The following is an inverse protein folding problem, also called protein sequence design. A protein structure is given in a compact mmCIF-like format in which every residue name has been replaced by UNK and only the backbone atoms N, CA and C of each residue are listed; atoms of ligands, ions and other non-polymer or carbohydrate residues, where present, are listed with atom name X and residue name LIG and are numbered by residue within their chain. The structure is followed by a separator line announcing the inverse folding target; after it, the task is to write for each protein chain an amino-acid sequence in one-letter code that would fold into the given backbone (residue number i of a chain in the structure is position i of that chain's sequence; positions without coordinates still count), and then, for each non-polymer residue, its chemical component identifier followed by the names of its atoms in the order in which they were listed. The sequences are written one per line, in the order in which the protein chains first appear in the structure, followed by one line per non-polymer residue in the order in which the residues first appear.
data_IF_898021595407
#
_entry.id   IF_898021595407
#
_cell.length_a   1.000
_cell.length_b   1.000
_cell.length_c   1.000
_cell.angle_alpha   90.00
_cell.angle_beta   90.00
_cell.angle_gamma   90.00
#
_symmetry.space_group_name_H-M   'P 1'
#
loop_
_entity.id
_entity.type
_entity.pdbx_description
1 polymer ?
#
# COMPACT_ATOMS: atom_id res chain seq x y z
N UNK A 1 -5.74 12.03 13.21
CA UNK A 1 -7.08 10.64 14.22
C UNK A 1 -6.01 9.57 14.42
N UNK A 2 -5.41 9.63 15.31
CA UNK A 2 -4.75 7.87 15.07
C UNK A 2 -6.46 6.46 15.06
N UNK A 3 -5.83 5.77 13.54
CA UNK A 3 -6.93 4.51 14.04
C UNK A 3 -7.00 3.72 15.14
N UNK A 4 -7.90 3.88 15.79
CA UNK A 4 -7.47 3.78 17.23
C UNK A 4 -7.34 2.16 17.71
N UNK A 5 -6.27 2.31 18.58
CA UNK A 5 -5.68 1.44 18.97
C UNK A 5 -4.82 0.49 18.31
N UNK A 6 -4.11 1.75 16.75
CA UNK A 6 -3.16 1.31 16.38
C UNK A 6 -1.92 2.11 16.29
N UNK A 7 -0.55 1.58 16.65
CA UNK A 7 0.28 2.51 16.82
C UNK A 7 1.11 2.64 15.27
N UNK A 8 0.46 3.52 14.51
CA UNK A 8 0.67 4.12 12.77
C UNK A 8 0.90 5.54 12.76
N UNK A 9 1.54 5.82 11.90
CA UNK A 9 1.18 7.45 11.69
C UNK A 9 0.09 7.92 11.60
N UNK A 10 -0.29 8.63 12.37
CA UNK A 10 -1.78 9.28 11.92
C UNK A 10 -1.98 10.10 10.60
N UNK A 11 -3.10 9.80 9.96
CA UNK A 11 -3.66 11.07 9.04
C UNK A 11 -4.14 11.92 9.75
N UNK A 12 -4.14 13.36 9.04
CA UNK A 12 -4.73 14.25 9.68
C UNK A 12 -5.99 14.55 9.23
N UNK A 13 -6.55 14.24 8.03
CA UNK A 13 -7.54 14.25 7.22
C UNK A 13 -8.29 13.10 7.36
N UNK A 14 -10.10 13.32 7.55
CA UNK A 14 -10.83 12.46 6.99
C UNK A 14 -11.47 12.67 5.78
N UNK A 15 -11.76 11.68 4.99
CA UNK A 15 -12.33 12.18 4.08
C UNK A 15 -13.61 11.62 3.76
N UNK A 16 -14.75 11.39 3.75
CA UNK A 16 -15.55 11.20 3.41
C UNK A 16 -16.67 9.80 3.73
N UNK A 17 -17.73 9.27 3.77
CA UNK A 17 -18.76 8.33 3.35
C UNK A 17 -18.51 7.43 2.00
N UNK A 18 -18.48 6.37 2.47
CA UNK A 18 -19.08 6.06 0.37
C UNK A 18 -20.29 6.33 0.05
N UNK A 19 -20.97 6.74 -1.02
CA UNK A 19 -22.33 7.51 -1.56
C UNK A 19 -23.28 6.41 -0.88
N UNK A 20 -24.41 6.57 -0.43
CA UNK A 20 -24.88 5.33 0.05
C UNK A 20 -26.04 4.94 -1.11
N UNK A 21 -25.93 5.60 -2.22
CA UNK A 21 -26.69 5.29 -2.92
C UNK A 21 -25.49 4.96 -4.39
N UNK A 22 -24.60 4.66 -4.05
CA UNK A 22 -23.46 3.71 -4.86
C UNK A 22 -24.18 2.78 -5.14
N UNK A 23 -23.83 2.39 -6.58
CA UNK A 23 -24.16 1.02 -6.94
C UNK A 23 -23.66 0.05 -6.80
N UNK A 24 -22.33 0.06 -6.24
CA UNK A 24 -21.37 -0.98 -5.94
C UNK A 24 -21.15 -1.87 -7.28
N UNK A 25 -20.59 -1.39 -8.86
CA UNK A 25 -20.70 -1.54 -9.79
C UNK A 25 -19.53 -1.51 -10.33
N UNK A 26 -18.81 -2.44 -11.00
CA UNK A 26 -17.42 -2.12 -11.62
C UNK A 26 -17.82 -1.30 -12.84
N UNK A 27 -16.56 -1.13 -13.57
CA UNK A 27 -16.29 -0.31 -14.75
C UNK A 27 -14.85 -0.06 -15.40
N UNK A 28 -14.64 0.11 -16.35
CA UNK A 28 -13.01 0.16 -16.99
C UNK A 28 -11.98 1.03 -16.85
N UNK A 29 -12.89 2.18 -15.93
CA UNK A 29 -12.10 3.91 -15.34
C UNK A 29 -11.24 3.04 -14.20
N UNK A 30 -9.75 3.59 -14.38
CA UNK A 30 -8.74 3.71 -13.90
C UNK A 30 -8.42 4.99 -13.24
N UNK A 31 -7.81 5.18 -12.04
CA UNK A 31 -7.52 6.33 -11.15
C UNK A 31 -7.05 7.33 -12.48
N UNK A 32 -7.06 8.80 -12.21
CA UNK A 32 -6.22 9.79 -13.10
C UNK A 32 -4.81 10.39 -12.55
N UNK A 33 -4.40 10.35 -14.18
CA UNK A 33 -2.83 10.27 -13.83
C UNK A 33 -2.16 12.09 -13.28
N UNK A 34 -1.36 12.06 -13.34
CA UNK A 34 -0.91 13.62 -13.68
C UNK A 34 0.79 13.52 -13.93
N UNK A 35 1.41 14.39 -14.05
CA UNK A 35 2.63 14.91 -14.06
C UNK A 35 2.70 15.42 -12.47
N UNK A 36 4.35 15.21 -11.92
CA UNK A 36 4.35 15.92 -10.69
C UNK A 36 5.68 16.58 -10.63
N UNK A 37 5.49 18.02 -10.98
CA UNK A 37 6.84 18.42 -11.35
C UNK A 37 7.16 19.17 -9.76
N UNK A 38 8.62 19.43 -9.98
CA UNK A 38 9.29 20.05 -9.36
C UNK A 38 9.82 21.54 -9.43
N UNK A 39 9.36 22.21 -8.12
CA UNK A 39 9.12 23.50 -8.73
C UNK A 39 10.61 24.20 -7.28
N UNK A 40 10.62 25.39 -7.82
CA UNK A 40 11.74 26.16 -6.46
C UNK A 40 11.08 27.70 -6.76
N UNK A 41 11.50 28.23 -5.42
CA UNK A 41 11.23 29.80 -5.15
C UNK A 41 12.64 30.65 -5.06
N UNK A 42 13.56 29.45 -4.92
CA UNK A 42 14.96 29.98 -4.65
C UNK A 42 15.41 31.07 -6.30
N UNK A 43 15.65 32.36 -6.32
CA UNK A 43 15.87 33.17 -7.41
C UNK A 43 16.99 32.59 -8.08
N UNK A 44 18.06 32.70 -7.72
CA UNK A 44 19.05 32.02 -8.28
C UNK A 44 19.16 30.46 -9.19
N UNK A 45 18.34 29.48 -8.86
CA UNK A 45 18.30 27.95 -9.11
C UNK A 45 16.76 27.95 -9.86
N UNK A 46 15.75 29.33 -10.40
CA UNK A 46 15.00 29.18 -10.86
C UNK A 46 14.55 29.57 -12.43
N UNK A 47 14.09 29.05 -12.79
CA UNK A 47 13.71 29.33 -14.73
C UNK A 47 12.19 29.36 -14.78
N UNK A 48 11.82 30.79 -14.67
CA UNK A 48 10.07 31.04 -15.41
C UNK A 48 9.39 29.84 -15.77
N UNK A 49 8.72 29.73 -15.36
CA UNK A 49 7.27 28.72 -16.38
C UNK A 49 7.41 29.04 -17.68
N UNK A 50 7.61 28.54 -18.48
CA UNK A 50 7.13 28.85 -20.07
C UNK A 50 5.43 28.70 -20.19
N UNK A 51 5.24 29.91 -20.60
CA UNK A 51 3.61 29.36 -21.57
C UNK A 51 3.40 28.55 -22.36
N UNK A 52 2.81 27.07 -22.67
CA UNK A 52 2.74 26.53 -23.84
C UNK A 52 2.10 26.78 -24.77
N UNK A 53 2.68 26.14 -25.76
CA UNK A 53 2.31 26.59 -27.10
C UNK A 53 0.68 26.44 -27.52
N UNK A 54 0.50 25.64 -26.94
CA UNK A 54 -1.35 24.91 -27.18
C UNK A 54 -2.04 25.55 -25.90
N UNK A 55 -1.52 26.49 -24.94
CA UNK A 55 -2.12 27.09 -24.25
C UNK A 55 -3.67 27.61 -24.42
N UNK A 56 -4.63 27.05 -24.18
CA UNK A 56 -6.05 27.44 -23.53
C UNK A 56 -6.15 27.80 -22.18
N UNK A 57 -6.71 29.32 -22.02
CA UNK A 57 -7.05 29.37 -21.07
C UNK A 57 -8.16 28.74 -20.38
N UNK A 58 -9.23 28.74 -20.95
CA UNK A 58 -10.31 27.60 -20.76
C UNK A 58 -10.85 26.80 -19.92
N UNK A 59 -9.33 26.04 -19.75
CA UNK A 59 -9.49 24.36 -19.52
C UNK A 59 -8.89 24.66 -18.16
N UNK A 60 -8.31 26.25 -17.60
CA UNK A 60 -7.88 26.38 -16.02
C UNK A 60 -8.83 26.90 -15.70
N UNK A 61 -9.87 27.43 -15.87
CA UNK A 61 -10.67 28.41 -15.31
C UNK A 61 -11.84 27.61 -14.27
N UNK A 62 -12.65 26.60 -14.85
CA UNK A 62 -13.07 25.99 -13.55
C UNK A 62 -12.37 24.96 -13.62
N UNK A 63 -10.86 24.80 -13.83
CA UNK A 63 -10.72 23.57 -12.65
C UNK A 63 -10.33 24.00 -10.78
N UNK A 64 -10.03 22.67 -10.15
CA UNK A 64 -10.44 23.04 -8.99
C UNK A 64 -9.13 23.02 -8.17
N UNK A 65 -8.12 22.10 -8.59
CA UNK A 65 -6.85 22.13 -7.85
C UNK A 65 -5.75 23.02 -8.45
N UNK A 66 -5.87 23.90 -7.87
CA UNK A 66 -5.55 25.35 -8.00
C UNK A 66 -4.02 25.59 -6.95
N UNK A 67 -3.19 25.00 -6.53
CA UNK A 67 -2.36 25.16 -5.48
C UNK A 67 -1.17 24.17 -5.92
N UNK A 68 0.22 24.94 -5.40
CA UNK A 68 1.09 24.01 -5.31
C UNK A 68 1.43 23.43 -3.78
N UNK A 69 1.88 22.68 -3.43
CA UNK A 69 1.94 22.09 -1.91
C UNK A 69 3.15 22.75 -1.19
N UNK A 70 2.71 22.90 0.11
CA UNK A 70 3.48 23.98 0.68
C UNK A 70 5.03 23.17 0.96
N UNK A 71 6.51 24.40 1.11
CA UNK A 71 7.29 24.66 0.50
C UNK A 71 8.30 23.35 1.79
N UNK A 72 8.18 22.08 2.25
CA UNK A 72 8.90 21.35 2.63
C UNK A 72 9.96 20.37 1.80
N UNK A 73 11.05 20.79 0.47
CA UNK A 73 11.92 20.17 0.48
C UNK A 73 13.05 21.18 0.43
N UNK A 74 14.05 20.02 0.46
CA UNK A 74 15.24 20.51 0.65
C UNK A 74 15.10 22.17 -0.30
N UNK A 75 16.53 23.01 -0.30
CA UNK A 75 17.22 23.95 -1.31
C UNK A 75 15.50 25.04 -2.16
N UNK A 76 14.71 25.09 -0.86
CA UNK A 76 13.76 25.89 -1.35
C UNK A 76 12.80 25.58 -2.61
N UNK A 77 12.74 23.83 -2.98
CA UNK A 77 11.91 23.43 -3.16
C UNK A 77 10.56 22.96 -2.95
N UNK A 78 9.51 23.03 -3.82
CA UNK A 78 8.01 22.25 -3.64
C UNK A 78 8.13 21.53 -4.56
N UNK A 79 6.74 20.49 -4.75
CA UNK A 79 6.41 20.22 -5.86
C UNK A 79 4.88 20.65 -6.06
N UNK A 80 4.24 20.33 -7.19
CA UNK A 80 3.27 20.52 -8.21
C UNK A 80 2.38 19.26 -8.64
N UNK A 81 1.40 18.95 -7.22
CA UNK A 81 0.94 17.59 -7.58
C UNK A 81 -0.71 17.38 -7.78
N UNK A 82 -0.91 19.01 -8.18
CA UNK A 82 -2.36 19.67 -8.40
C UNK A 82 -2.52 18.98 -10.19
N UNK A 83 -1.98 18.63 -11.29
CA UNK A 83 -2.73 18.76 -12.74
C UNK A 83 -3.36 17.65 -13.03
N UNK A 84 -4.11 16.66 -12.15
CA UNK A 84 -4.97 15.71 -12.07
C UNK A 84 -6.23 15.44 -13.37
N UNK A 85 -5.96 14.53 -14.35
CA UNK A 85 -6.58 14.59 -14.96
C UNK A 85 -7.82 13.48 -15.09
N UNK A 86 -8.94 13.48 -14.75
CA UNK A 86 -9.84 11.82 -14.60
C UNK A 86 -10.17 11.76 -16.02
N UNK A 87 -10.47 10.77 -16.42
CA UNK A 87 -10.82 10.24 -17.85
C UNK A 87 -9.82 10.55 -18.67
N UNK A 88 -8.73 11.43 -18.68
CA UNK A 88 -8.10 11.44 -19.90
C UNK A 88 -6.82 10.37 -20.12
N UNK A 89 -6.75 9.44 -19.26
CA UNK A 89 -5.55 8.48 -19.11
C UNK A 89 -6.41 7.12 -19.52
N UNK A 90 -7.16 6.85 -19.85
CA UNK A 90 -8.05 5.87 -19.56
C UNK A 90 -7.60 4.68 -20.80
N UNK A 91 -7.18 5.43 -21.84
CA UNK A 91 -6.42 4.77 -22.83
C UNK A 91 -5.28 4.08 -22.81
N UNK A 92 -4.55 4.83 -21.48
CA UNK A 92 -3.21 5.07 -21.82
C UNK A 92 -2.51 2.90 -20.75
N UNK A 93 -3.47 2.39 -20.67
CA UNK A 93 -3.02 0.98 -20.24
C UNK A 93 -2.82 0.37 -21.64
N UNK A 94 -3.73 0.38 -22.57
CA UNK A 94 -3.95 -0.56 -23.45
C UNK A 94 -3.86 0.11 -24.64
N UNK A 95 -3.11 1.62 -24.63
CA UNK A 95 -2.55 2.08 -25.96
C UNK A 95 -1.37 1.43 -26.31
N UNK A 96 -0.89 1.73 -27.97
CA UNK A 96 0.42 1.91 -28.55
C UNK A 96 1.12 2.78 -27.90
N UNK A 97 2.28 3.12 -28.55
CA UNK A 97 3.71 3.85 -28.67
C UNK A 97 2.85 5.66 -28.59
N UNK A 98 2.21 5.53 -29.67
CA UNK A 98 1.91 6.97 -30.02
C UNK A 98 0.83 7.51 -29.16
N UNK A 99 -0.39 6.77 -28.80
CA UNK A 99 -1.84 6.73 -28.22
C UNK A 99 -0.83 7.39 -26.85
N UNK A 100 0.77 6.51 -26.01
CA UNK A 100 0.83 6.77 -24.46
C UNK A 100 1.82 8.03 -24.83
N UNK A 101 2.24 8.52 -26.10
CA UNK A 101 3.38 9.94 -26.38
C UNK A 101 2.23 10.73 -26.59
N UNK A 102 1.28 10.56 -27.03
CA UNK A 102 0.07 11.73 -27.07
C UNK A 102 -0.70 12.13 -25.42
N UNK A 103 -1.17 11.10 -25.08
CA UNK A 103 -1.17 10.93 -23.31
C UNK A 103 -0.23 11.95 -22.68
N UNK A 104 0.67 11.19 -22.33
CA UNK A 104 1.82 11.87 -21.98
C UNK A 104 2.08 14.00 -22.24
N UNK A 105 2.11 13.74 -23.28
CA UNK A 105 2.60 15.13 -23.88
C UNK A 105 1.15 15.82 -23.34
N UNK A 106 -0.13 15.57 -23.83
CA UNK A 106 -1.60 16.16 -23.17
C UNK A 106 -1.21 16.52 -21.30
N UNK A 107 -0.45 15.33 -20.55
CA UNK A 107 -0.61 15.99 -19.21
C UNK A 107 0.64 16.69 -18.91
N UNK A 108 1.71 16.86 -19.43
CA UNK A 108 2.61 17.40 -19.51
C UNK A 108 2.27 19.07 -19.72
N UNK A 109 1.67 19.29 -20.98
CA UNK A 109 1.31 20.39 -21.40
C UNK A 109 0.11 21.08 -20.15
N UNK A 110 -0.88 20.02 -20.16
CA UNK A 110 -1.48 20.70 -18.58
C UNK A 110 -1.03 21.00 -17.55
N UNK A 111 -0.18 20.24 -16.76
CA UNK A 111 0.65 20.40 -15.68
C UNK A 111 1.33 22.08 -15.98
N UNK A 112 2.06 21.98 -17.01
CA UNK A 112 2.77 23.48 -17.13
C UNK A 112 1.83 24.48 -17.68
N UNK A 113 0.51 24.58 -18.33
CA UNK A 113 -0.13 25.31 -18.51
C UNK A 113 -1.08 25.77 -17.30
N UNK A 114 -1.36 24.86 -16.39
CA UNK A 114 -1.67 24.95 -15.26
C UNK A 114 -0.98 26.04 -14.36
N UNK A 115 0.51 25.71 -14.06
CA UNK A 115 1.61 26.63 -13.22
C UNK A 115 1.82 28.23 -14.47
N UNK A 116 1.56 28.19 -15.68
CA UNK A 116 1.64 29.67 -15.72
C UNK A 116 0.25 30.19 -15.94
N UNK A 117 -0.95 29.41 -16.02
CA UNK A 117 -2.47 30.41 -15.85
C UNK A 117 -2.54 30.83 -14.58
N UNK A 118 -2.23 29.99 -12.93
CA UNK A 118 -1.94 31.02 -11.90
C UNK A 118 -0.90 31.63 -11.29
N UNK A 119 0.20 31.83 -12.54
CA UNK A 119 0.98 33.10 -12.55
C UNK A 119 0.12 34.15 -13.01
N UNK A 120 -0.43 34.24 -14.49
CA UNK A 120 -0.38 35.67 -15.18
C UNK A 120 -1.85 35.90 -15.12
N UNK A 121 -3.03 34.81 -14.93
CA UNK A 121 -4.37 35.05 -15.07
C UNK A 121 -5.42 35.98 -14.53
N UNK A 122 -5.60 36.87 -14.78
CA UNK A 122 -6.28 37.99 -14.59
C UNK A 122 -7.97 37.58 -12.93
N UNK A 123 -8.12 36.07 -13.33
CA UNK A 123 -9.06 35.77 -12.50
C UNK A 123 -8.50 35.09 -11.60
N UNK A 124 -7.14 34.92 -11.09
CA UNK A 124 -6.31 34.92 -9.92
C UNK A 124 -6.38 36.18 -9.31
N UNK A 125 -6.78 36.12 -7.89
CA UNK A 125 -6.39 37.58 -7.22
C UNK A 125 -5.03 37.62 -7.14
N UNK A 126 -4.49 38.95 -7.37
CA UNK A 126 -3.50 39.53 -7.66
C UNK A 126 -2.53 39.59 -6.73
N UNK A 127 -2.39 39.03 -5.31
CA UNK A 127 -1.90 38.14 -4.03
C UNK A 127 -1.63 37.15 -4.60
N UNK A 128 -2.60 36.38 -4.56
CA UNK A 128 -2.12 34.62 -4.92
C UNK A 128 -1.67 34.83 -6.43
N UNK A 129 -1.32 35.69 -7.57
CA UNK A 129 -0.51 35.39 -8.37
C UNK A 129 0.68 35.57 -8.19
N UNK A 130 1.05 36.99 -7.52
CA UNK A 130 2.40 37.09 -7.22
C UNK A 130 2.77 36.03 -6.26
N UNK A 131 2.16 35.24 -5.44
CA UNK A 131 2.62 33.99 -4.58
C UNK A 131 3.27 32.45 -5.51
N UNK A 132 2.19 32.51 -6.78
CA UNK A 132 2.55 31.76 -7.26
C UNK A 132 3.94 32.25 -8.64
N UNK A 133 3.52 33.37 -8.49
CA UNK A 133 5.27 33.99 -9.70
C UNK A 133 6.81 34.02 -8.89
N UNK A 134 6.64 33.63 -7.39
CA UNK A 134 7.50 33.52 -6.94
C UNK A 134 7.79 31.78 -6.89
N UNK A 135 7.36 31.04 -7.94
CA UNK A 135 7.92 29.67 -8.03
C UNK A 135 8.18 29.67 -9.90
N UNK A 136 8.96 28.74 -10.27
CA UNK A 136 9.24 28.00 -11.08
C UNK A 136 10.16 26.87 -11.34
N UNK A 137 10.80 26.56 -12.39
CA UNK A 137 11.38 24.92 -12.56
C UNK A 137 12.60 25.51 -12.27
N UNK A 138 13.26 24.73 -11.21
CA UNK A 138 14.07 24.46 -11.03
C UNK A 138 15.63 24.07 -12.25
N UNK A 139 16.55 24.91 -11.79
CA UNK A 139 17.59 24.69 -13.25
C UNK A 139 18.73 23.61 -12.47
N UNK A 140 18.82 22.99 -11.27
CA UNK A 140 19.49 21.50 -11.10
C UNK A 140 18.69 20.13 -11.34
N UNK A 141 17.43 20.45 -11.37
CA UNK A 141 16.34 19.12 -11.70
C UNK A 141 16.16 18.87 -13.22
N UNK A 142 16.49 17.70 -13.62
CA UNK A 142 15.65 17.42 -15.34
C UNK A 142 16.75 18.09 -15.68
N UNK A 143 17.84 18.44 -15.96
CA UNK A 143 18.65 19.58 -16.74
C UNK A 143 18.59 18.79 -18.41
N UNK A 144 18.73 18.22 -18.41
CA UNK A 144 18.67 17.28 -19.19
C UNK A 144 17.95 17.42 -20.40
N UNK A 145 16.11 17.26 -19.60
CA UNK A 145 14.94 17.44 -20.27
C UNK A 145 14.14 18.33 -19.93
N UNK A 146 14.65 19.69 -19.88
CA UNK A 146 14.12 20.75 -20.07
C UNK A 146 13.66 21.22 -18.73
N UNK A 147 14.10 20.60 -17.69
CA UNK A 147 14.13 21.02 -16.70
C UNK A 147 12.39 20.57 -15.94
N UNK A 148 12.03 19.48 -17.01
CA UNK A 148 10.76 18.63 -16.88
C UNK A 148 10.82 17.14 -15.74
N UNK A 149 9.76 16.86 -15.20
CA UNK A 149 10.27 15.45 -14.73
C UNK A 149 10.36 14.22 -16.25
N UNK A 150 10.81 13.14 -16.54
CA UNK A 150 10.69 12.28 -17.25
C UNK A 150 9.27 11.50 -17.88
N UNK A 151 8.86 11.15 -16.91
CA UNK A 151 7.65 10.23 -16.81
C UNK A 151 6.27 11.43 -16.08
N UNK A 152 5.06 10.08 -16.39
CA UNK A 152 3.93 11.13 -16.42
C UNK A 152 3.50 9.67 -14.52
N UNK A 153 3.00 10.46 -13.66
CA UNK A 153 2.79 9.94 -13.03
C UNK A 153 1.16 8.99 -13.16
N UNK A 154 1.58 7.78 -13.57
CA UNK A 154 0.88 6.78 -13.75
C UNK A 154 0.66 5.72 -12.14
N UNK A 155 -0.96 5.88 -12.21
CA UNK A 155 -1.39 5.02 -11.01
C UNK A 155 -1.79 3.65 -10.90
N UNK A 156 -2.48 3.36 -12.08
CA UNK A 156 -2.27 1.82 -12.07
C UNK A 156 -2.77 1.56 -13.66
N UNK A 157 -2.26 0.19 -14.05
CA UNK A 157 -2.39 -0.03 -15.25
C UNK A 157 -2.60 -2.04 -15.00
N UNK A 158 -2.12 -2.40 -16.18
CA UNK A 158 -2.45 -3.90 -16.09
C UNK A 158 -1.77 -4.35 -14.71
N UNK A 159 -2.43 -5.41 -14.29
CA UNK A 159 -1.77 -6.30 -13.46
C UNK A 159 -2.01 -7.15 -13.73
N UNK A 160 -1.21 -8.87 -13.29
CA UNK A 160 -1.71 -10.07 -13.25
C UNK A 160 -2.74 -10.28 -12.81
N UNK A 161 -3.78 -11.87 -13.03
CA UNK A 161 -4.47 -12.18 -11.74
C UNK A 161 -3.66 -13.28 -11.75
N UNK A 162 -3.56 -13.49 -10.30
CA UNK A 162 -2.55 -13.97 -9.60
C UNK A 162 -3.34 -15.10 -8.86
N UNK A 163 -2.69 -16.41 -8.29
CA UNK A 163 -3.57 -16.93 -7.70
C UNK A 163 -4.17 -16.74 -6.38
N UNK A 164 -4.53 -15.55 -5.81
CA UNK A 164 -4.97 -14.82 -4.96
C UNK A 164 -5.01 -13.45 -5.57
N UNK A 165 -6.67 -12.87 -5.25
CA UNK A 165 -6.36 -11.45 -5.84
C UNK A 165 -7.07 -11.17 -4.38
N UNK A 166 -6.24 -9.77 -3.89
CA UNK A 166 -6.49 -9.04 -2.98
C UNK A 166 -7.34 -8.05 -3.38
N UNK A 167 -8.44 -8.32 -2.32
CA UNK A 167 -9.13 -7.14 -1.93
C UNK A 167 -9.43 -6.13 -0.98
N UNK A 168 -10.91 -5.58 -1.16
CA UNK A 168 -10.76 -4.61 0.04
C UNK A 168 -11.20 -5.02 1.33
N UNK A 169 -11.37 -6.47 1.36
CA UNK A 169 -11.57 -7.32 2.24
C UNK A 169 -10.49 -8.04 3.13
N UNK A 170 -9.64 -7.56 2.50
CA UNK A 170 -8.44 -7.91 2.91
C UNK A 170 -7.75 -6.95 3.62
N UNK A 171 -8.15 -5.39 3.29
CA UNK A 171 -7.76 -4.48 4.09
C UNK A 171 -8.67 -4.38 5.32
N UNK A 172 -9.44 -4.62 5.59
CA UNK A 172 -10.61 -4.61 6.13
C UNK A 172 -10.94 -5.69 7.80
N UNK A 173 -11.51 -5.12 8.67
CA UNK A 173 -11.53 -5.91 10.15
C UNK A 173 -12.05 -7.17 9.34
N UNK A 174 -11.27 -8.49 9.32
CA UNK A 174 -12.35 -10.01 9.79
C UNK A 174 -13.20 -10.07 10.74
N UNK A 175 -14.45 -10.88 10.78
CA UNK A 175 -15.21 -10.98 11.62
C UNK A 175 -14.99 -11.61 12.81
N UNK A 176 -15.06 -11.88 14.15
CA UNK A 176 -14.67 -12.49 14.76
C UNK A 176 -12.94 -12.52 15.62
N UNK A 177 -12.04 -11.10 15.04
CA UNK A 177 -11.11 -10.73 15.72
C UNK A 177 -10.86 -9.70 15.45
N UNK A 178 -9.99 -9.26 16.24
CA UNK A 178 -9.44 -7.63 15.98
C UNK A 178 -8.33 -7.13 14.77
N UNK A 179 -8.41 -7.89 13.75
CA UNK A 179 -7.84 -7.70 12.60
C UNK A 179 -7.65 -8.09 11.44
N UNK A 180 -7.26 -7.82 10.41
CA UNK A 180 -7.04 -8.24 8.78
C UNK A 180 -7.81 -9.88 9.07
N UNK A 181 -7.86 -10.49 7.91
CA UNK A 181 -7.58 -11.91 7.48
C UNK A 181 -6.43 -12.49 7.51
N UNK A 182 -6.33 -13.41 7.88
CA UNK A 182 -4.71 -14.28 8.46
C UNK A 182 -4.53 -15.15 6.88
N UNK A 183 -3.20 -14.53 6.49
CA UNK A 183 -2.94 -15.51 5.31
C UNK A 183 -1.43 -15.76 5.56
N UNK A 184 -1.48 -17.20 5.60
CA UNK A 184 -0.05 -18.44 5.97
C UNK A 184 0.50 -17.62 4.86
N UNK A 185 0.46 -17.65 3.94
CA UNK A 185 1.82 -17.09 3.41
C UNK A 185 2.21 -15.83 2.87
N UNK A 186 1.60 -14.69 3.99
CA UNK A 186 2.14 -13.82 4.02
C UNK A 186 3.62 -13.16 3.65
N UNK A 187 4.21 -12.08 3.08
CA UNK A 187 5.22 -11.84 2.83
C UNK A 187 5.78 -10.15 2.65
N UNK A 188 4.58 -10.05 2.98
CA UNK A 188 4.93 -8.35 3.22
C UNK A 188 3.73 -7.90 3.65
N UNK A 189 3.63 -6.22 4.23
CA UNK A 189 1.97 -6.19 4.63
C UNK A 189 1.96 -4.68 3.98
N UNK A 190 0.85 -3.89 3.99
CA UNK A 190 0.43 -2.54 4.12
C UNK A 190 -0.19 -2.22 5.13
N UNK A 191 0.13 -0.67 5.22
CA UNK A 191 -0.82 -0.08 6.31
C UNK A 191 -1.50 1.45 5.92
N UNK A 192 -1.20 1.56 4.37
CA UNK A 192 -1.73 2.79 3.96
C UNK A 192 -3.35 2.75 3.94
N UNK A 193 -4.76 3.83 3.55
CA UNK A 193 -5.63 3.69 3.44
C UNK A 193 -6.06 3.04 2.25
N UNK A 194 -6.90 1.94 1.95
CA UNK A 194 -7.31 1.48 0.71
C UNK A 194 -7.99 3.54 0.03
N UNK A 195 -7.57 3.88 -0.73
CA UNK A 195 -7.62 4.83 -1.89
C UNK A 195 -7.87 4.71 -3.01
N UNK A 196 -8.49 5.61 -3.59
CA UNK A 196 -8.53 5.88 -5.41
C UNK A 196 -8.93 7.22 -5.15
N UNK A 197 -7.94 8.03 -6.23
CA UNK A 197 -8.31 9.10 -6.77
C UNK A 197 -9.51 9.30 -7.97
N UNK A 198 -9.97 10.21 -8.23
CA UNK A 198 -11.06 10.23 -9.19
C UNK A 198 -10.75 9.47 -10.35
N UNK A 199 -12.16 8.96 -11.38
CA UNK A 199 -11.76 8.00 -12.08
C UNK A 199 -12.50 8.66 -13.82
N UNK A 200 -13.22 9.11 -13.57
CA UNK A 200 -14.15 9.55 -14.64
C UNK A 200 -14.46 11.47 -13.48
N UNK A 201 -14.85 12.06 -14.58
CA UNK A 201 -15.57 13.33 -14.35
C UNK A 201 -17.20 13.56 -14.22
N UNK A 202 -17.89 12.15 -13.99
CA UNK A 202 -19.08 11.96 -13.48
C UNK A 202 -19.31 12.38 -11.91
N UNK A 203 -20.27 13.27 -11.74
CA UNK A 203 -20.59 13.85 -10.81
C UNK A 203 -22.24 13.36 -9.96
N UNK A 204 -21.98 13.74 -8.77
CA UNK A 204 -23.45 13.66 -8.00
C UNK A 204 -23.87 14.23 -7.21
N UNK A 205 -24.84 15.07 -6.74
CA UNK A 205 -25.15 16.13 -5.33
C UNK A 205 -24.49 15.66 -4.18
N UNK A 206 -23.21 16.16 -3.78
CA UNK A 206 -22.63 16.22 -2.75
C UNK A 206 -21.17 15.24 -3.05
N UNK A 207 -20.81 15.20 -4.33
CA UNK A 207 -19.80 14.40 -5.02
C UNK A 207 -19.09 15.01 -6.23
N UNK A 208 -18.38 15.49 -6.26
CA UNK A 208 -17.58 16.40 -7.47
C UNK A 208 -17.25 15.26 -8.48
N UNK A 209 -16.54 13.81 -8.56
CA UNK A 209 -16.01 12.89 -9.00
C UNK A 209 -15.54 11.92 -8.76
N UNK A 210 -16.58 10.91 -9.82
CA UNK A 210 -16.47 9.36 -9.62
C UNK A 210 -15.26 8.55 -9.12
N UNK A 211 -14.99 7.88 -8.75
CA UNK A 211 -14.24 6.70 -8.35
C UNK A 211 -13.36 7.13 -7.01
N UNK A 212 -13.68 8.60 -6.70
CA UNK A 212 -12.72 8.64 -5.46
C UNK A 212 -13.11 8.52 -4.38
N UNK A 213 -12.33 7.88 -3.58
CA UNK A 213 -12.21 7.36 -2.41
C UNK A 213 -10.92 7.72 -1.40
N UNK A 214 -11.28 7.83 -0.27
CA UNK A 214 -10.47 7.62 1.20
C UNK A 214 -10.72 7.10 1.97
N UNK A 215 -10.39 5.59 2.18
CA UNK A 215 -11.19 5.06 3.31
C UNK A 215 -10.21 4.79 4.98
N UNK A 216 -10.09 5.74 5.08
CA UNK A 216 -8.91 5.65 6.18
C UNK A 216 -9.59 5.20 8.31
N UNK A 217 -10.89 4.93 8.07
CA UNK A 217 -11.37 4.33 8.91
C UNK A 217 -11.83 2.57 8.74
N UNK A 218 -11.84 2.32 7.33
CA UNK A 218 -11.83 0.73 7.44
C UNK A 218 -10.38 0.29 7.21
N UNK A 219 -9.85 0.94 6.65
CA UNK A 219 -8.71 0.27 6.12
C UNK A 219 -7.56 0.04 7.66
N UNK A 220 -7.13 -1.06 7.57
CA UNK A 220 -6.22 -1.83 8.37
C UNK A 220 -4.95 -2.27 7.54
N UNK A 221 -3.98 -2.36 8.87
CA UNK A 221 -3.02 -3.11 8.39
C UNK A 221 -2.76 -4.77 7.74
N UNK A 222 -2.18 -4.76 6.68
CA UNK A 222 -2.97 -5.76 6.24
C UNK A 222 -1.58 -6.67 5.61
N UNK A 223 -2.00 -7.86 5.66
CA UNK A 223 -0.87 -8.88 5.02
C UNK A 223 -0.83 -9.30 3.45
N UNK A 224 0.20 -9.37 2.87
CA UNK A 224 0.02 -9.45 1.48
C UNK A 224 0.80 -10.56 1.05
N UNK A 225 -0.02 -12.12 0.53
CA UNK A 225 0.15 -13.28 0.42
C UNK A 225 1.20 -13.53 -0.69
N UNK A 226 1.77 -14.19 -0.68
CA UNK A 226 2.34 -14.47 -1.96
C UNK A 226 2.26 -15.66 -3.13
N UNK A 227 0.89 -15.59 -3.27
CA UNK A 227 0.15 -16.55 -4.11
C UNK A 227 -0.16 -14.91 -4.84
N UNK A 228 -0.24 -13.91 -4.06
CA UNK A 228 -0.54 -12.87 -4.97
C UNK A 228 0.38 -12.25 -6.18
N UNK A 229 1.60 -12.47 -6.17
CA UNK A 229 2.39 -12.46 -6.62
C UNK A 229 2.67 -13.89 -7.83
N UNK A 230 1.99 -14.53 -7.86
CA UNK A 230 2.58 -16.21 -8.61
C UNK A 230 0.80 -15.63 -9.55
N UNK A 231 1.06 -15.42 -11.05
CA UNK A 231 0.42 -15.56 -12.06
C UNK A 231 -0.41 -16.81 -12.04
N UNK A 232 -1.78 -16.90 -12.66
CA UNK A 232 -2.38 -18.31 -12.54
C UNK A 232 -2.46 -18.92 -13.53
N UNK A 233 -1.38 -18.53 -14.74
CA UNK A 233 -1.25 -19.58 -15.93
C UNK A 233 0.12 -19.89 -16.15
N UNK A 234 1.08 -19.03 -15.22
CA UNK A 234 2.41 -19.29 -15.43
C UNK A 234 2.88 -19.88 -14.12
N UNK A 235 3.60 -20.63 -13.92
CA UNK A 235 4.27 -21.19 -13.08
C UNK A 235 5.61 -21.00 -12.37
N UNK A 236 6.06 -20.05 -13.47
CA UNK A 236 7.76 -20.02 -13.34
C UNK A 236 7.82 -18.82 -13.55
N UNK A 237 6.86 -17.71 -13.13
CA UNK A 237 6.87 -16.20 -13.44
C UNK A 237 6.58 -15.42 -11.55
N UNK A 238 7.56 -14.55 -10.94
CA UNK A 238 7.20 -14.07 -10.05
C UNK A 238 7.12 -12.03 -10.39
N UNK A 239 5.85 -11.48 -10.20
CA UNK A 239 5.22 -9.93 -10.58
C UNK A 239 5.03 -9.35 -9.21
N UNK A 240 6.12 -8.90 -8.54
CA UNK A 240 6.36 -8.06 -7.04
C UNK A 240 5.91 -6.44 -6.99
N UNK A 241 5.99 -6.24 -8.57
CA UNK A 241 4.94 -4.38 -8.45
C UNK A 241 3.56 -4.81 -9.24
N UNK A 242 3.19 -5.25 -10.29
CA UNK A 242 1.45 -5.55 -10.50
C UNK A 242 1.06 -6.77 -10.56
N UNK A 243 1.55 -6.63 -9.21
CA UNK A 243 1.02 -8.36 -8.53
C UNK A 243 -0.83 -8.12 -8.65
N UNK A 244 -1.25 -9.30 -8.27
CA UNK A 244 -2.58 -9.02 -8.34
C UNK A 244 -3.67 -8.43 -7.28
N UNK A 245 -4.22 -7.78 -7.29
CA UNK A 245 -5.34 -7.19 -6.25
C UNK A 245 -6.38 -6.44 -7.38
N UNK A 246 -7.88 -5.89 -6.65
CA UNK A 246 -8.89 -5.29 -7.36
C UNK A 246 -8.10 -3.31 -7.67
N UNK A 247 -8.63 -2.79 -7.74
CA UNK A 247 -8.67 -1.40 -7.54
C UNK A 247 -8.60 -0.89 -6.76
N UNK A 248 -9.76 -1.21 -5.50
CA UNK A 248 -9.37 -0.94 -4.25
C UNK A 248 -8.47 -1.26 -3.40
N UNK A 249 -7.79 -2.42 -3.52
CA UNK A 249 -7.03 -2.66 -2.59
C UNK A 249 -5.93 -2.37 -3.61
N UNK A 250 -5.74 -1.90 -4.32
CA UNK A 250 -4.65 -1.72 -4.65
C UNK A 250 -4.13 -0.26 -4.42
N UNK A 251 -5.41 0.61 -4.08
CA UNK A 251 -4.34 1.83 -3.86
C UNK A 251 -3.58 1.91 -2.22
N UNK A 252 -4.05 0.73 -1.64
CA UNK A 252 -3.13 0.68 0.00
C UNK A 252 -1.56 -0.32 -0.45
N UNK A 253 -1.55 -1.19 -1.91
CA UNK A 253 -0.48 -1.66 -2.28
C UNK A 253 0.39 -0.86 -2.94
N UNK A 254 0.52 0.58 -3.89
CA UNK A 254 0.77 1.12 -4.52
C UNK A 254 1.84 2.13 -4.28
N UNK A 255 2.42 1.78 -2.99
CA UNK A 255 3.60 2.25 -2.35
C UNK A 255 4.55 1.57 -2.26
N UNK A 256 5.87 2.48 -3.02
CA UNK A 256 7.32 2.50 -2.87
C UNK A 256 7.24 1.23 -1.49
N UNK A 257 7.36 1.18 -0.42
CA UNK A 257 7.66 0.50 0.67
C UNK A 257 6.90 -0.70 1.13
N UNK A 258 5.58 -0.88 0.43
CA UNK A 258 5.05 -2.21 0.15
C UNK A 258 5.71 -2.98 -1.16
N UNK A 259 6.36 -2.11 -2.32
CA UNK A 259 7.14 -2.56 -3.67
C UNK A 259 8.35 -2.98 -3.27
N UNK A 260 9.29 -2.81 -2.23
CA UNK A 260 10.17 -3.07 -1.76
C UNK A 260 10.29 -4.34 -0.90
N UNK A 261 9.22 -4.53 -0.12
CA UNK A 261 8.39 -5.86 0.84
C UNK A 261 8.57 -6.72 -0.47
N UNK A 262 7.78 -6.74 -1.16
CA UNK A 262 7.46 -7.60 -2.33
C UNK A 262 8.31 -7.83 -2.85
N UNK A 263 9.05 -7.22 -3.66
CA UNK A 263 10.37 -7.07 -4.16
C UNK A 263 11.69 -8.19 -3.41
N UNK A 264 11.99 -7.86 -2.32
CA UNK A 264 12.69 -8.61 -1.42
C UNK A 264 11.96 -10.09 -1.20
N UNK A 265 11.25 -10.13 -0.85
CA UNK A 265 10.36 -11.07 -0.56
C UNK A 265 10.47 -12.28 -2.13
N UNK A 266 10.03 -11.95 -3.33
CA UNK A 266 10.58 -12.12 -4.51
C UNK A 266 12.04 -12.61 -4.86
N UNK A 267 12.92 -12.01 -4.62
CA UNK A 267 14.12 -12.27 -4.44
C UNK A 267 14.64 -13.55 -3.69
N UNK A 268 13.99 -13.36 -2.53
CA UNK A 268 14.09 -14.88 -1.59
C UNK A 268 13.26 -15.65 -2.37
N UNK A 269 11.86 -16.10 -2.53
CA UNK A 269 11.74 -16.83 -3.82
C UNK A 269 12.10 -17.89 -4.67
N UNK A 270 12.70 -16.64 -5.44
CA UNK A 270 13.63 -17.04 -6.90
C UNK A 270 14.87 -17.49 -6.33
N UNK A 271 15.30 -17.40 -5.09
CA UNK A 271 16.42 -18.48 -4.35
C UNK A 271 16.49 -19.53 -4.07
N UNK A 272 15.38 -19.99 -3.49
CA UNK A 272 15.02 -21.19 -2.88
C UNK A 272 14.01 -22.00 -4.04
N UNK A 273 13.61 -21.13 -5.16
CA UNK A 273 12.99 -22.54 -6.02
C UNK A 273 14.01 -22.90 -6.85
N UNK A 274 15.00 -21.68 -7.34
CA UNK A 274 16.07 -22.11 -8.02
C UNK A 274 17.30 -22.77 -7.48
N UNK A 275 17.31 -23.17 -5.94
CA UNK A 275 17.86 -24.44 -5.10
C UNK A 275 17.87 -25.26 -5.37
N UNK A 276 16.07 -25.46 -5.18
CA UNK A 276 15.30 -26.58 -5.21
C UNK A 276 15.03 -27.17 -6.27
N UNK A 277 15.43 -26.74 -7.52
CA UNK A 277 15.29 -26.39 -9.30
C UNK A 277 13.73 -26.89 -9.17
N UNK A 278 13.01 -25.94 -8.74
CA UNK A 278 11.57 -25.84 -9.12
C UNK A 278 11.07 -24.63 -8.93
N UNK A 279 9.55 -24.61 -10.28
CA UNK A 279 8.77 -23.10 -10.59
C UNK A 279 8.93 -22.71 -9.22
N UNK A 280 8.57 -20.88 -9.25
CA UNK A 280 7.83 -20.23 -7.91
C UNK A 280 6.76 -20.58 -7.65
N UNK A 281 6.18 -21.03 -8.72
CA UNK A 281 4.39 -21.70 -8.48
C UNK A 281 4.26 -23.01 -7.52
N UNK A 282 5.60 -23.70 -7.08
CA UNK A 282 5.87 -24.87 -6.41
C UNK A 282 6.34 -24.65 -5.25
N UNK A 283 7.17 -23.73 -4.75
CA UNK A 283 7.37 -23.27 -3.54
C UNK A 283 7.01 -23.55 -2.55
N UNK A 284 7.37 -24.15 -1.65
CA UNK A 284 6.39 -24.36 -0.12
C UNK A 284 6.48 -23.34 0.39
N UNK A 285 5.33 -22.02 0.61
CA UNK A 285 5.31 -21.01 1.14
C UNK A 285 5.60 -21.17 2.28
N UNK A 286 5.64 -21.87 3.03
CA UNK A 286 5.75 -22.32 4.98
C UNK A 286 7.30 -21.94 4.57
N UNK A 287 7.77 -22.83 3.98
CA UNK A 287 9.48 -22.06 3.87
C UNK A 287 9.78 -20.80 3.59
N UNK A 288 9.27 -20.29 2.82
CA UNK A 288 9.59 -18.39 2.05
C UNK A 288 9.19 -18.06 3.39
N UNK A 289 7.91 -18.22 4.34
CA UNK A 289 7.85 -17.02 5.66
C UNK A 289 8.30 -17.60 6.76
N UNK A 290 9.72 -18.54 7.01
CA UNK A 290 10.10 -18.96 8.11
C UNK A 290 11.57 -18.39 7.37
N UNK A 291 11.76 -18.50 6.34
CA UNK A 291 12.97 -17.56 5.62
C UNK A 291 12.98 -16.30 5.76
N UNK A 292 11.63 -16.01 5.56
CA UNK A 292 11.40 -14.03 5.51
C UNK A 292 11.84 -13.75 7.27
N UNK A 293 10.91 -14.20 7.72
CA UNK A 293 11.21 -13.91 9.66
C UNK A 293 12.69 -14.16 10.37
N UNK A 294 13.38 -15.01 9.76
CA UNK A 294 14.59 -15.27 10.01
C UNK A 294 15.62 -14.00 9.56
N UNK A 295 15.31 -13.18 8.60
CA UNK A 295 16.15 -12.13 7.98
C UNK A 295 15.27 -11.05 8.54
N UNK A 296 14.38 -11.21 9.26
CA UNK A 296 13.88 -10.08 9.76
C UNK A 296 12.82 -8.90 8.96
N UNK A 297 12.22 -9.65 8.00
CA UNK A 297 11.55 -9.08 7.50
C UNK A 297 10.35 -9.26 8.16
N UNK A 298 9.43 -8.00 7.49
CA UNK A 298 7.73 -7.50 8.10
C UNK A 298 6.64 -8.32 7.24
N UNK A 299 6.56 -9.62 7.95
CA UNK A 299 5.36 -10.14 6.94
C UNK A 299 3.80 -10.20 8.07
N UNK A 300 3.97 -9.80 9.21
CA UNK A 300 2.66 -9.08 9.78
C UNK A 300 3.02 -7.75 10.65
N UNK A 301 2.44 -7.00 10.52
CA UNK A 301 2.32 -5.72 11.68
C UNK A 301 1.28 -5.54 13.17
N UNK A 302 2.30 -5.36 14.01
CA UNK A 302 2.00 -5.50 15.48
C UNK A 302 2.36 -3.84 16.15
N UNK A 303 1.68 -3.48 17.08
CA UNK A 303 1.71 -2.04 17.51
C UNK A 303 3.10 -2.25 18.93
N UNK A 304 3.20 -3.45 19.07
CA UNK A 304 4.68 -3.61 20.09
C UNK A 304 5.18 -3.82 20.02
N UNK A 305 5.74 -4.64 18.31
CA UNK A 305 6.85 -5.39 18.12
C UNK A 305 7.92 -4.65 16.92
N UNK A 306 8.66 -4.28 16.78
CA UNK A 306 9.78 -3.84 15.58
C UNK A 306 10.42 -5.01 15.28
N UNK A 307 10.65 -5.12 13.81
CA UNK A 307 11.14 -7.00 13.48
C UNK A 307 12.92 -6.54 13.31
N UNK A 308 12.84 -5.23 13.59
CA UNK A 308 13.88 -4.88 13.50
C UNK A 308 14.70 -5.66 15.15
N UNK A 309 14.11 -5.44 15.87
CA UNK A 309 14.79 -5.72 17.18
C UNK A 309 15.41 -7.23 17.26
N UNK A 310 16.37 -6.92 18.06
CA UNK A 310 17.25 -8.00 18.29
C UNK A 310 16.71 -9.77 19.11
N UNK A 311 15.47 -9.17 19.93
CA UNK A 311 14.75 -10.22 20.39
C UNK A 311 14.17 -11.26 19.89
N UNK A 312 15.01 -12.67 20.29
CA UNK A 312 14.74 -14.33 19.59
C UNK A 312 13.32 -14.15 19.57
N UNK A 313 12.05 -13.46 20.31
CA UNK A 313 10.79 -13.95 20.24
C UNK A 313 10.23 -12.90 18.85
N UNK A 314 11.05 -12.19 17.97
CA UNK A 314 10.72 -11.60 17.02
C UNK A 314 10.21 -12.42 15.80
N UNK A 315 10.91 -13.58 15.16
CA UNK A 315 10.94 -14.03 14.13
C UNK A 315 9.50 -15.30 14.54
N UNK A 316 9.38 -16.04 15.57
CA UNK A 316 8.56 -16.47 15.96
C UNK A 316 6.88 -15.47 16.03
N UNK A 317 6.65 -14.38 16.68
CA UNK A 317 5.74 -13.27 16.76
C UNK A 317 4.82 -12.91 15.06
N UNK A 318 6.22 -12.88 14.49
CA UNK A 318 5.71 -12.85 13.21
C UNK A 318 5.13 -13.79 12.47
N UNK A 319 5.93 -14.90 12.34
CA UNK A 319 5.76 -16.36 11.75
C UNK A 319 4.06 -16.75 12.36
N UNK A 320 4.01 -16.91 13.48
CA UNK A 320 2.58 -17.43 13.95
C UNK A 320 1.80 -15.91 14.04
N UNK A 321 1.77 -14.72 13.30
CA UNK A 321 1.11 -13.83 13.27
C UNK A 321 0.32 -14.26 11.89
N UNK A 322 1.13 -14.71 11.11
CA UNK A 322 0.51 -15.39 10.00
C UNK A 322 -0.53 -16.93 9.55
N UNK A 323 0.02 -17.57 10.73
CA UNK A 323 -0.85 -19.20 10.86
C UNK A 323 -1.97 -18.51 12.42
N UNK A 324 -2.69 -17.85 12.52
CA UNK A 324 -3.36 -16.99 13.31
C UNK A 324 -3.83 -17.32 14.72
N UNK A 325 -1.97 -16.96 15.17
CA UNK A 325 -1.95 -17.11 16.88
C UNK A 325 -2.18 -15.92 17.23
N UNK A 326 -2.71 -15.09 17.01
CA UNK A 326 -2.86 -13.63 17.51
C UNK A 326 -4.00 -13.47 16.71
N UNK A 327 -4.97 -12.83 17.50
CA UNK A 327 -6.41 -12.19 17.26
C UNK A 327 -6.21 -10.55 16.93
N UNK A 328 -5.27 -9.90 17.28
CA UNK A 328 -5.19 -8.50 17.15
C UNK A 328 -3.61 -7.81 16.56
N UNK A 329 -3.76 -6.77 16.98
CA UNK A 329 -2.45 -6.39 16.17
C UNK A 329 -1.76 -5.89 17.65
N UNK A 330 -1.92 -6.80 18.74
CA UNK A 330 -0.84 -6.42 19.82
C UNK A 330 -0.51 -8.02 20.39
N UNK A 331 0.77 -8.15 20.00
CA UNK A 331 1.67 -9.59 20.59
C UNK A 331 1.61 -9.58 22.06
N UNK A 332 1.55 -8.83 22.80
CA UNK A 332 1.67 -8.78 24.06
C UNK A 332 2.78 -9.65 24.76
N UNK A 333 3.90 -10.14 23.95
CA UNK A 333 4.63 -11.05 24.69
C UNK A 333 5.37 -11.22 25.56
N UNK A 334 5.26 -10.12 26.42
CA UNK A 334 5.38 -9.85 27.66
C UNK A 334 4.38 -10.25 28.87
N UNK A 335 3.09 -10.33 28.50
CA UNK A 335 2.15 -10.71 29.66
C UNK A 335 2.29 -12.23 29.36
N UNK A 336 1.71 -12.52 30.79
CA UNK A 336 1.59 -13.89 31.37
C UNK A 336 0.21 -14.85 29.97
N UNK A 337 0.97 -15.58 29.96
CA UNK A 337 0.05 -16.85 29.00
C UNK A 337 -1.10 -17.48 29.69
N UNK A 338 -2.08 -17.28 29.69
CA UNK A 338 -3.50 -17.80 30.74
C UNK A 338 -3.25 -19.47 30.25
N UNK A 339 -3.47 -19.99 30.73
CA UNK A 339 -4.03 -21.92 30.80
C UNK A 339 -5.27 -22.23 29.72
N UNK A 340 -5.91 -21.41 29.48
CA UNK A 340 -6.80 -21.51 28.24
C UNK A 340 -6.18 -20.60 26.64
N UNK A 341 -5.23 -19.86 27.04
CA UNK A 341 -4.99 -19.41 25.73
C UNK A 341 -3.63 -20.32 25.22
N UNK A 342 -3.08 -20.91 26.62
CA UNK A 342 -1.88 -22.06 26.19
C UNK A 342 -2.66 -23.43 25.27
N UNK A 343 -3.74 -23.56 26.31
CA UNK A 343 -4.52 -24.88 25.32
C UNK A 343 -4.79 -24.37 24.15
N UNK A 344 -5.46 -23.54 23.82
CA UNK A 344 -5.37 -23.10 22.51
C UNK A 344 -4.64 -23.09 21.43
N UNK A 345 -3.23 -22.69 21.75
CA UNK A 345 -2.13 -22.24 21.16
C UNK A 345 -1.40 -23.93 21.00
N UNK A 346 -1.61 -24.77 21.65
CA UNK A 346 -1.31 -25.91 21.81
C UNK A 346 -1.81 -26.67 20.59
N UNK A 347 -3.33 -26.65 20.62
CA UNK A 347 -4.24 -27.42 19.46
C UNK A 347 -3.80 -26.85 18.62
N UNK A 348 -4.09 -25.50 18.33
CA UNK A 348 -3.40 -24.62 17.19
C UNK A 348 -2.02 -25.21 16.67
N UNK A 349 -1.49 -25.26 17.37
CA UNK A 349 0.08 -25.96 16.91
C UNK A 349 0.26 -27.59 16.45
N UNK A 350 -0.20 -28.31 16.89
CA UNK A 350 -0.30 -29.70 16.81
C UNK A 350 -1.42 -29.68 15.09
N UNK A 351 -2.22 -29.26 15.30
CA UNK A 351 -3.36 -28.96 13.65
C UNK A 351 -2.46 -28.09 12.50
N UNK A 352 -1.55 -27.11 12.72
CA UNK A 352 -0.52 -26.95 12.07
C UNK A 352 0.82 -27.44 11.34
N UNK A 353 1.08 -28.84 12.38
CA UNK A 353 2.38 -29.33 12.21
C UNK A 353 1.56 -30.89 11.18
N UNK A 354 0.60 -30.90 11.35
CA UNK A 354 -0.45 -32.08 10.95
C UNK A 354 -0.99 -31.22 9.56
N UNK A 355 -0.59 -30.29 9.22
CA UNK A 355 -1.02 -29.34 8.29
C UNK A 355 -2.42 -29.34 7.80
N UNK A 356 -3.16 -29.11 8.94
CA UNK A 356 -4.67 -29.29 9.15
C UNK A 356 -5.00 -27.80 9.91
N UNK A 357 -4.69 -27.27 9.72
CA UNK A 357 -5.11 -25.58 10.64
C UNK A 357 -5.78 -24.93 9.97
N UNK A 358 -7.13 -24.42 10.47
CA UNK A 358 -7.45 -23.21 9.71
C UNK A 358 -7.05 -22.29 10.30
N UNK A 359 -6.39 -21.42 9.33
CA UNK A 359 -5.69 -20.39 10.20
C UNK A 359 -6.52 -19.02 10.30
N UNK A 360 -7.60 -19.15 10.16
CA UNK A 360 -9.06 -17.64 10.53
C UNK A 360 -9.69 -18.45 11.88
N UNK A 361 -10.10 -19.30 11.72
CA UNK A 361 -10.65 -20.31 13.14
C UNK A 361 -9.87 -19.93 14.12
N UNK A 362 -8.57 -20.68 14.18
CA UNK A 362 -8.06 -20.59 15.31
C UNK A 362 -8.07 -18.97 15.79
N UNK A 363 -7.85 -18.01 14.39
CA UNK A 363 -7.29 -16.63 15.15
C UNK A 363 -8.63 -16.03 16.12
N UNK A 364 -10.16 -16.88 15.61
CA UNK A 364 -11.02 -16.85 16.84
C UNK A 364 -11.08 -17.37 17.87
N UNK A 365 -10.57 -18.17 18.07
CA UNK A 365 -10.53 -19.25 18.93
C UNK A 365 -9.09 -18.21 20.28
N UNK A 366 -8.44 -17.63 19.38
CA UNK A 366 -7.61 -16.90 20.26
C UNK A 366 -8.17 -15.65 20.55
N UNK A 367 -8.98 -15.21 20.22
CA UNK A 367 -9.42 -13.92 20.72
C UNK A 367 -11.08 -14.56 21.36
N UNK A 368 -11.46 -15.49 22.18
CA UNK A 368 -12.48 -15.98 22.63
C UNK A 368 -11.92 -16.44 24.24
N UNK A 369 -10.38 -17.07 23.83
CA UNK A 369 -9.43 -17.29 24.70
C UNK A 369 -8.68 -16.42 25.46
N UNK A 370 -8.52 -15.47 24.55
CA UNK A 370 -7.54 -14.33 25.55
C UNK A 370 -8.67 -12.91 26.25
N UNK A 371 -10.05 -13.31 25.69
CA UNK A 371 -10.92 -12.42 26.57
C UNK A 371 -11.25 -13.04 27.73
N UNK A 372 -11.24 -14.45 28.19
CA UNK A 372 -11.74 -15.47 29.24
C UNK A 372 -10.21 -14.61 29.94
N UNK A 373 -10.57 -13.68 31.06
CA UNK A 373 -9.93 -13.01 32.11
C UNK A 373 -9.89 -13.67 33.96
N UNK A 374 -10.60 -15.23 33.98
CA UNK A 374 -10.73 -16.23 34.67
C UNK A 374 -9.91 -17.22 34.23
N UNK A 375 -9.14 -17.34 33.36
CA UNK A 375 -8.53 -18.37 33.32
C UNK A 375 -6.99 -18.20 34.28
N UNK A 376 -6.35 -19.11 34.61
CA UNK A 376 -5.12 -18.69 35.11
C UNK A 376 -3.72 -18.92 34.50
N UNK A 377 -3.00 -18.15 35.03
CA UNK A 377 -1.58 -18.07 34.52
C UNK A 377 -0.61 -18.92 33.88
N UNK A 378 -0.42 -19.62 33.23
CA UNK A 378 0.34 -21.11 33.18
C UNK A 378 2.11 -21.31 33.53
N UNK A 379 1.87 -19.61 34.52
CA UNK A 379 3.73 -19.00 35.10
C UNK A 379 4.71 -18.65 34.11
N UNK A 380 4.28 -18.72 32.88
CA UNK A 380 5.19 -18.05 31.55
C UNK A 380 4.73 -17.11 30.60
N UNK A 381 5.40 -16.36 30.05
CA UNK A 381 4.72 -15.38 29.22
C UNK A 381 4.51 -15.96 27.92
N UNK A 382 3.83 -15.21 27.38
CA UNK A 382 3.36 -15.28 25.73
C UNK A 382 4.56 -16.03 25.14
N UNK A 383 5.78 -14.61 24.78
CA UNK A 383 6.83 -14.50 24.55
C UNK A 383 7.91 -15.68 24.35
N UNK A 384 7.61 -16.18 25.86
CA UNK A 384 8.79 -17.85 26.06
C UNK A 384 7.53 -19.12 25.28
N UNK A 385 6.48 -18.96 25.33
CA UNK A 385 5.64 -20.48 24.83
C UNK A 385 5.91 -20.04 23.24
N UNK A 386 5.96 -18.67 22.31
CA UNK A 386 6.24 -18.49 21.16
C UNK A 386 7.45 -19.25 21.10
N UNK A 387 8.67 -18.78 21.52
CA UNK A 387 9.79 -19.35 20.97
C UNK A 387 10.34 -20.56 21.80
N UNK A 388 9.50 -21.14 22.16
CA UNK A 388 9.42 -22.57 22.50
C UNK A 388 8.51 -23.54 21.27
N UNK A 389 7.19 -23.15 21.03
CA UNK A 389 6.70 -23.53 19.84
C UNK A 389 7.09 -23.41 18.55
N UNK A 390 8.46 -21.90 18.44
CA UNK A 390 9.51 -21.81 17.12
C UNK A 390 10.51 -22.92 17.08
N UNK A 391 11.55 -22.94 18.29
CA UNK A 391 12.13 -23.82 18.19
C UNK A 391 11.94 -25.10 18.02
N UNK A 392 10.50 -25.75 18.36
CA UNK A 392 9.87 -26.98 17.73
C UNK A 392 9.90 -26.98 16.41
N UNK A 393 9.29 -26.06 14.97
CA UNK A 393 9.44 -25.91 14.32
C UNK A 393 10.78 -26.23 12.99
N UNK A 394 11.84 -25.15 14.03
CA UNK A 394 12.83 -24.78 13.36
C UNK A 394 14.00 -25.95 13.69
N UNK A 395 13.77 -26.65 14.66
CA UNK A 395 14.45 -28.17 14.69
C UNK A 395 14.00 -29.15 13.89
N UNK A 396 13.29 -29.00 13.44
CA UNK A 396 12.12 -30.42 12.70
C UNK A 396 12.20 -30.16 10.97
N UNK A 397 12.79 -29.08 10.60
CA UNK A 397 13.15 -28.73 9.17
C UNK A 397 14.34 -27.78 8.90
N UNK A 398 15.19 -29.10 9.89
CA UNK A 398 16.49 -28.95 9.10
C UNK A 398 16.73 -29.35 7.61
N UNK A 399 16.78 -28.73 6.62
CA UNK A 399 17.52 -29.26 5.46
C UNK A 399 18.51 -30.86 4.92
#
# INVERSE_FOLDING_TARGET
MKRQGLNIRSYGGRQGSIDPASPFTADGAVQAYNYRFCVTSDPANRIPIPKPVAYDREQYVNYHRKYIAKPNGPNHKSHVNSPILPGKNHDYPDGDWETRDRITRQHLEFGLGLMWFLQHDESIPLERRRNFQMWGLPKDEYADNGHVPYEMYVRETRRIVGRHVLTEHDGSLAAGHGRTPIHPDSIAITDWYMDSHSCTTDNRPGFRYDGKLILTEQSRPSQIPYRSLVPQELDNLLVPVCLSATHIAWGAIRLEPVFLQTGEAAGFAASLAKRQGIAVAQLDADLLVRTLVQHQHLVSFFNDLKVTDPDPVIPAAQYFATKGFFHSYDAAVREPLSERLAKVWGEGLAALLAGRLDHQQLAVSVAEAAADTDSPATGRSRGEELRKMWKLLVERHVP
#
